data_IF_892228429781
#
_entry.id   IF_892228429781
#
_cell.length_a   1.000
_cell.length_b   1.000
_cell.length_c   1.000
_cell.angle_alpha   90.00
_cell.angle_beta   90.00
_cell.angle_gamma   90.00
#
_symmetry.space_group_name_H-M   'P 1'
#
loop_
_entity.id
_entity.type
_entity.pdbx_description
1 polymer ?
#
# COMPACT_ATOMS: atom_id res chain seq x y z
N UNK A 1 -2.77 -24.74 59.86
CA UNK A 1 -2.94 -23.07 58.82
C UNK A 1 -1.69 -23.41 58.13
N UNK A 2 -1.64 -23.71 56.23
CA UNK A 2 -0.58 -23.18 55.43
C UNK A 2 -1.62 -22.32 54.52
N UNK A 3 -1.31 -21.22 53.91
CA UNK A 3 -2.00 -20.53 53.04
C UNK A 3 -1.96 -21.00 51.60
N UNK A 4 -3.15 -20.95 51.12
CA UNK A 4 -3.08 -21.24 49.48
C UNK A 4 -2.53 -20.28 48.66
N UNK A 5 -1.46 -20.45 47.89
CA UNK A 5 -0.50 -19.22 47.16
C UNK A 5 -1.18 -19.37 45.77
N UNK A 6 -2.05 -18.39 45.09
CA UNK A 6 -2.47 -18.19 44.24
C UNK A 6 -1.35 -18.20 42.51
N UNK A 7 -2.09 -19.63 41.68
CA UNK A 7 -1.08 -19.31 40.97
C UNK A 7 -1.33 -18.08 39.56
N UNK A 8 -0.34 -17.14 39.45
CA UNK A 8 -0.73 -16.16 38.52
C UNK A 8 -0.04 -16.69 37.32
N UNK A 9 -1.41 -16.81 36.51
CA UNK A 9 -1.50 -16.97 35.18
C UNK A 9 -0.47 -15.78 34.21
N UNK A 10 0.60 -15.70 34.47
CA UNK A 10 1.66 -15.07 33.37
C UNK A 10 1.74 -15.97 31.85
N UNK A 11 0.92 -15.75 31.02
CA UNK A 11 1.12 -15.40 29.53
C UNK A 11 2.17 -14.67 28.95
N UNK A 12 3.54 -14.81 29.23
CA UNK A 12 4.46 -14.34 28.91
C UNK A 12 4.03 -14.08 26.90
N UNK A 13 3.31 -13.31 26.84
CA UNK A 13 3.43 -12.91 25.08
C UNK A 13 5.07 -13.17 24.32
N UNK A 14 4.95 -14.06 23.66
CA UNK A 14 6.68 -14.47 23.17
C UNK A 14 6.45 -13.34 22.01
N UNK A 15 7.12 -12.47 22.07
CA UNK A 15 7.26 -11.52 21.37
C UNK A 15 8.61 -11.97 20.43
N UNK A 16 7.80 -12.52 19.12
CA UNK A 16 9.03 -13.31 18.25
C UNK A 16 9.55 -12.06 17.50
N UNK A 17 11.33 -11.58 18.59
CA UNK A 17 12.04 -10.79 17.61
C UNK A 17 12.57 -11.42 16.81
N UNK A 18 12.12 -11.09 15.83
CA UNK A 18 12.72 -11.64 13.92
C UNK A 18 14.11 -10.44 13.65
N UNK A 19 14.64 -11.28 13.81
CA UNK A 19 16.29 -10.38 13.78
C UNK A 19 16.53 -9.99 12.49
N UNK A 20 16.17 -8.63 11.67
CA UNK A 20 16.40 -8.28 10.58
C UNK A 20 17.45 -8.56 10.38
N UNK A 21 17.79 -9.40 9.06
CA UNK A 21 19.36 -9.74 8.54
C UNK A 21 19.22 -8.19 7.85
N UNK A 22 20.58 -7.12 7.87
CA UNK A 22 21.36 -5.81 7.46
C UNK A 22 20.58 -5.39 5.98
N UNK A 23 19.90 -4.88 5.59
CA UNK A 23 19.30 -4.66 4.24
C UNK A 23 20.73 -3.77 3.64
N UNK A 24 21.67 -4.48 2.94
CA UNK A 24 22.51 -4.08 1.93
C UNK A 24 21.91 -3.26 1.06
N UNK A 25 22.13 -1.77 1.16
CA UNK A 25 21.00 -0.52 -0.24
C UNK A 25 22.19 -1.05 -0.90
N UNK A 26 21.92 -2.06 -1.76
CA UNK A 26 22.72 -1.59 -3.57
C UNK A 26 21.72 -2.40 -4.33
N UNK A 27 21.54 -1.47 -5.28
CA UNK A 27 20.42 -1.89 -6.11
C UNK A 27 19.98 -0.80 -6.97
N UNK A 28 20.61 0.27 -7.67
CA UNK A 28 19.79 1.11 -8.94
C UNK A 28 19.39 0.48 -9.67
N UNK A 29 18.24 -0.13 -10.01
CA UNK A 29 17.37 -0.69 -11.31
C UNK A 29 16.21 0.48 -11.60
N UNK A 30 15.71 0.18 -12.84
CA UNK A 30 14.39 0.70 -13.30
C UNK A 30 13.61 -0.26 -14.04
N UNK A 31 12.55 0.10 -13.46
CA UNK A 31 11.13 -1.07 -14.23
C UNK A 31 10.76 -1.21 -15.36
N UNK A 32 10.95 0.42 -15.98
CA UNK A 32 10.48 1.34 -17.27
C UNK A 32 11.72 1.73 -18.24
N UNK A 33 11.91 1.99 -19.04
CA UNK A 33 12.82 2.76 -19.94
C UNK A 33 12.66 4.56 -19.34
N UNK A 34 13.80 5.23 -18.88
CA UNK A 34 13.79 6.59 -18.91
C UNK A 34 14.71 7.47 -19.70
N UNK A 35 14.22 8.65 -20.09
CA UNK A 35 14.51 9.33 -21.35
C UNK A 35 13.92 9.42 -22.53
N UNK A 36 14.52 9.34 -23.54
CA UNK A 36 14.42 9.81 -24.81
C UNK A 36 13.21 8.55 -25.29
N UNK A 37 11.96 9.05 -25.78
CA UNK A 37 11.11 8.12 -25.85
C UNK A 37 10.56 6.80 -24.58
N UNK A 38 11.33 7.12 -23.71
CA UNK A 38 10.87 6.32 -22.85
C UNK A 38 9.56 5.85 -22.23
N UNK A 39 9.11 5.28 -21.12
CA UNK A 39 8.25 5.14 -20.34
C UNK A 39 7.86 6.43 -19.36
N UNK A 40 8.96 6.78 -19.00
CA UNK A 40 9.46 7.57 -17.82
C UNK A 40 8.67 7.70 -16.34
N UNK A 41 8.27 6.84 -16.10
CA UNK A 41 8.27 6.41 -14.47
C UNK A 41 8.24 7.43 -13.60
N UNK A 42 7.89 8.00 -12.85
CA UNK A 42 8.22 8.69 -12.03
C UNK A 42 9.07 8.68 -10.70
N UNK A 43 9.45 7.03 -10.57
CA UNK A 43 9.65 6.21 -9.89
C UNK A 43 11.54 5.63 -10.31
N UNK A 44 11.36 5.27 -11.72
CA UNK A 44 12.19 5.20 -12.70
C UNK A 44 13.01 6.84 -12.77
N UNK A 45 12.71 7.74 -13.17
CA UNK A 45 12.74 8.69 -13.21
C UNK A 45 13.83 9.77 -12.41
N UNK A 46 13.54 9.10 -10.55
CA UNK A 46 14.03 9.32 -9.50
C UNK A 46 15.75 8.68 -9.11
N UNK A 47 15.37 6.88 -9.82
CA UNK A 47 16.70 6.43 -9.64
C UNK A 47 17.70 6.81 -10.58
N UNK A 48 17.32 7.31 -11.85
CA UNK A 48 17.88 7.82 -12.80
C UNK A 48 18.90 9.08 -12.65
N UNK A 49 18.08 10.20 -12.26
CA UNK A 49 18.32 11.43 -11.48
C UNK A 49 19.55 11.47 -10.36
N UNK A 50 19.29 10.12 -9.30
CA UNK A 50 20.00 10.18 -8.32
C UNK A 50 21.32 9.10 -8.81
N UNK A 51 21.34 8.53 -9.51
CA UNK A 51 22.34 7.46 -10.19
C UNK A 51 23.33 8.81 -10.73
N UNK A 52 23.11 9.77 -11.65
CA UNK A 52 24.00 10.86 -12.61
C UNK A 52 23.84 11.51 -11.40
N UNK A 53 23.52 12.52 -10.28
CA UNK A 53 23.98 13.02 -9.42
C UNK A 53 25.09 12.69 -8.52
N UNK A 54 24.75 11.15 -8.69
CA UNK A 54 25.94 10.75 -7.52
C UNK A 54 27.21 10.38 -8.24
N UNK A 55 27.58 10.54 -9.51
CA UNK A 55 28.59 9.99 -10.38
C UNK A 55 29.39 11.79 -10.41
N UNK A 56 30.59 11.27 -10.61
CA UNK A 56 31.26 12.69 -11.05
C UNK A 56 31.27 13.60 -12.26
N UNK A 57 30.90 14.59 -12.65
CA UNK A 57 31.36 15.20 -13.68
C UNK A 57 32.58 14.57 -15.14
N UNK A 58 33.55 14.21 -14.47
CA UNK A 58 34.49 13.78 -15.00
C UNK A 58 34.11 12.21 -15.37
N UNK A 59 33.23 11.56 -14.78
CA UNK A 59 32.59 10.43 -15.52
C UNK A 59 31.28 10.74 -15.95
N UNK A 60 30.72 11.61 -16.37
CA UNK A 60 29.56 11.83 -17.44
C UNK A 60 28.50 11.85 -16.66
N UNK A 61 28.43 11.94 -14.81
CA UNK A 61 27.38 12.60 -13.79
C UNK A 61 26.84 14.17 -14.18
N UNK A 62 26.12 14.15 -13.18
CA UNK A 62 25.33 15.66 -13.33
C UNK A 62 25.42 16.31 -11.88
N UNK A 63 26.38 15.72 -10.96
CA UNK A 63 26.91 16.16 -9.41
C UNK A 63 26.14 17.17 -9.00
N UNK A 64 24.65 16.37 -8.66
CA UNK A 64 23.85 17.33 -7.85
C UNK A 64 23.09 18.39 -8.34
N UNK A 65 23.14 18.53 -9.97
CA UNK A 65 22.42 19.50 -10.41
C UNK A 65 21.20 18.98 -10.68
N UNK A 66 20.44 17.79 -11.00
CA UNK A 66 19.39 17.43 -11.21
C UNK A 66 18.41 17.83 -9.84
N UNK A 67 17.42 18.00 -10.26
CA UNK A 67 16.39 18.33 -9.09
C UNK A 67 15.87 16.63 -8.64
N UNK A 68 15.72 15.77 -8.13
CA UNK A 68 15.84 14.64 -7.62
C UNK A 68 14.40 14.57 -7.18
N UNK A 69 13.55 15.65 -6.70
CA UNK A 69 12.17 15.70 -6.57
C UNK A 69 11.31 16.39 -7.70
N UNK A 70 12.12 16.61 -8.52
CA UNK A 70 11.00 16.90 -9.74
C UNK A 70 10.70 15.68 -10.61
N UNK A 71 9.55 14.77 -9.70
CA UNK A 71 9.43 13.53 -11.25
C UNK A 71 8.33 14.19 -12.18
N UNK A 72 8.04 15.29 -12.96
CA UNK A 72 7.27 15.60 -14.00
C UNK A 72 7.86 14.92 -15.24
N UNK A 73 7.16 14.40 -15.74
CA UNK A 73 7.04 13.41 -17.22
C UNK A 73 7.04 14.30 -18.43
N UNK A 74 6.54 15.62 -18.24
CA UNK A 74 6.62 16.33 -19.52
C UNK A 74 7.94 16.06 -20.36
N UNK A 75 7.63 16.37 -21.62
CA UNK A 75 9.11 16.85 -22.57
C UNK A 75 9.75 17.72 -22.22
N UNK A 76 9.26 19.48 -21.47
CA UNK A 76 10.03 20.00 -21.17
C UNK A 76 11.08 19.73 -19.90
N UNK A 77 10.20 19.15 -19.05
CA UNK A 77 10.76 18.40 -17.39
C UNK A 77 11.36 17.60 -17.39
N UNK A 78 11.62 16.67 -19.08
CA UNK A 78 12.80 16.12 -19.06
C UNK A 78 13.42 15.94 -19.66
N UNK A 79 13.54 17.11 -20.12
CA UNK A 79 15.21 17.53 -21.18
C UNK A 79 16.45 17.83 -20.42
N UNK A 80 16.43 18.13 -18.88
CA UNK A 80 17.65 18.36 -18.01
C UNK A 80 18.09 16.89 -18.26
N UNK A 81 17.03 15.78 -17.63
CA UNK A 81 16.99 14.34 -17.78
C UNK A 81 18.45 13.89 -18.56
N UNK A 82 17.16 14.32 -19.86
CA UNK A 82 17.91 13.40 -21.29
C UNK A 82 19.12 13.76 -21.79
N UNK A 83 19.42 15.43 -21.49
CA UNK A 83 20.68 15.83 -22.00
C UNK A 83 22.01 15.11 -20.75
N UNK A 84 21.59 14.85 -19.09
CA UNK A 84 22.62 14.34 -18.65
C UNK A 84 22.52 12.71 -18.84
N UNK A 85 21.21 12.21 -19.32
CA UNK A 85 22.01 10.41 -19.79
C UNK A 85 22.66 10.80 -21.25
N UNK A 86 22.44 11.62 -21.80
CA UNK A 86 23.35 11.91 -23.09
C UNK A 86 24.66 12.33 -23.14
N UNK A 87 24.70 13.06 -22.34
CA UNK A 87 26.33 13.35 -21.29
C UNK A 87 27.06 12.21 -20.94
N UNK A 88 26.12 11.16 -20.01
CA UNK A 88 26.62 10.09 -19.58
C UNK A 88 27.28 9.24 -20.15
N UNK A 89 25.96 9.25 -21.65
CA UNK A 89 26.57 8.29 -22.41
C UNK A 89 27.42 8.31 -23.24
N UNK A 90 27.64 9.32 -23.69
CA UNK A 90 28.91 9.68 -24.28
C UNK A 90 30.23 10.00 -23.70
N UNK A 91 30.00 10.22 -22.00
CA UNK A 91 31.59 10.36 -21.38
C UNK A 91 31.70 8.62 -21.63
N UNK A 92 30.84 7.56 -21.57
CA UNK A 92 30.95 5.99 -21.41
C UNK A 92 31.27 5.28 -22.48
N UNK A 93 32.60 4.71 -23.16
CA UNK A 93 32.96 4.32 -23.99
C UNK A 93 32.07 2.91 -24.48
N UNK A 94 31.55 2.62 -25.71
CA UNK A 94 30.45 1.52 -25.67
C UNK A 94 29.34 1.28 -25.29
N UNK A 95 28.61 2.86 -24.68
CA UNK A 95 27.33 2.82 -24.55
C UNK A 95 26.58 3.17 -26.06
N UNK A 96 25.32 2.82 -25.78
CA UNK A 96 24.28 3.55 -26.95
C UNK A 96 24.37 5.53 -26.76
N UNK A 97 24.08 6.13 -27.60
CA UNK A 97 24.14 7.23 -27.28
C UNK A 97 22.83 7.97 -27.46
N UNK A 98 21.84 7.38 -27.64
CA UNK A 98 20.45 7.43 -27.75
C UNK A 98 19.56 8.41 -26.25
N UNK A 99 20.18 8.87 -25.74
CA UNK A 99 19.65 9.49 -24.37
C UNK A 99 18.51 8.69 -23.81
N UNK A 100 18.37 6.99 -23.67
CA UNK A 100 17.61 6.45 -23.29
C UNK A 100 17.79 5.45 -22.28
N UNK A 101 17.86 4.82 -21.22
CA UNK A 101 18.37 4.21 -20.05
C UNK A 101 17.30 2.74 -20.28
N UNK A 102 17.63 1.64 -20.61
CA UNK A 102 16.68 0.53 -20.07
C UNK A 102 16.97 -0.13 -19.27
N UNK A 103 15.64 -1.06 -18.57
CA UNK A 103 16.17 -1.94 -17.44
C UNK A 103 16.76 -2.92 -18.10
N UNK A 104 17.67 -3.10 -17.09
CA UNK A 104 18.87 -4.05 -17.26
C UNK A 104 20.04 -3.97 -18.17
N UNK A 105 20.07 -2.83 -19.34
CA UNK A 105 20.89 -2.99 -20.25
C UNK A 105 22.36 -1.99 -19.89
N UNK A 106 23.16 -1.98 -20.80
CA UNK A 106 24.53 -1.45 -20.38
C UNK A 106 24.47 -0.07 -19.67
N UNK A 107 23.61 0.71 -20.21
CA UNK A 107 23.46 2.22 -19.73
C UNK A 107 23.30 2.39 -18.08
N UNK A 108 22.23 1.60 -17.47
CA UNK A 108 21.92 1.79 -15.88
C UNK A 108 23.05 0.95 -15.22
N UNK A 109 23.63 -0.30 -16.25
CA UNK A 109 24.94 -1.30 -15.78
C UNK A 109 25.91 -0.59 -15.18
N UNK A 110 26.33 0.29 -16.45
CA UNK A 110 27.33 1.33 -15.90
C UNK A 110 27.31 2.62 -15.30
N UNK A 111 26.33 3.13 -14.96
CA UNK A 111 25.78 3.82 -14.25
C UNK A 111 26.18 3.73 -12.30
N UNK A 112 25.29 1.92 -12.68
CA UNK A 112 25.57 1.60 -11.33
C UNK A 112 27.46 1.26 -11.11
N UNK A 113 27.81 0.87 -12.39
CA UNK A 113 29.39 1.18 -11.74
C UNK A 113 30.38 2.01 -11.53
N UNK A 114 29.91 2.83 -11.93
CA UNK A 114 30.38 4.46 -11.93
C UNK A 114 30.31 5.21 -10.27
N UNK A 115 28.71 4.86 -10.40
CA UNK A 115 28.57 5.44 -8.87
C UNK A 115 28.83 4.40 -7.81
N UNK A 116 29.27 3.37 -8.37
CA UNK A 116 30.56 2.41 -6.96
C UNK A 116 31.54 2.83 -7.16
N UNK A 117 32.04 3.11 -8.33
CA UNK A 117 33.83 3.62 -8.55
C UNK A 117 33.75 4.37 -7.67
N UNK A 118 33.20 5.64 -7.27
CA UNK A 118 33.15 7.24 -6.39
C UNK A 118 33.40 6.44 -4.79
N UNK A 119 32.96 5.11 -4.33
CA UNK A 119 33.49 4.49 -3.18
C UNK A 119 34.50 4.10 -2.94
N UNK A 120 35.88 4.50 -3.38
CA UNK A 120 37.14 4.37 -2.86
C UNK A 120 37.17 4.65 -1.68
N UNK A 121 36.71 4.43 -0.57
CA UNK A 121 37.39 4.84 1.25
C UNK A 121 35.82 4.78 1.65
N UNK A 122 34.36 4.59 1.98
CA UNK A 122 33.78 5.29 2.85
C UNK A 122 32.85 3.94 3.12
N UNK A 123 32.93 4.07 4.93
CA UNK A 123 32.35 2.63 5.50
C UNK A 123 30.84 2.24 4.92
N UNK A 124 30.90 0.91 4.95
CA UNK A 124 29.69 0.45 4.46
C UNK A 124 28.49 0.77 6.06
N UNK A 125 28.13 1.75 5.76
CA UNK A 125 27.61 2.45 6.92
C UNK A 125 25.92 1.99 6.44
N UNK A 126 24.79 0.53 7.24
CA UNK A 126 23.86 0.29 6.80
C UNK A 126 22.93 1.34 7.99
N UNK A 127 21.84 1.74 7.23
CA UNK A 127 20.76 2.35 7.83
C UNK A 127 19.64 1.47 8.20
N UNK A 128 18.85 1.19 8.87
CA UNK A 128 17.45 0.64 9.48
C UNK A 128 16.56 2.15 9.99
N UNK A 129 15.80 2.22 9.42
CA UNK A 129 14.91 2.69 9.39
C UNK A 129 13.52 2.05 9.85
N UNK A 130 13.13 2.51 11.43
CA UNK A 130 11.66 1.28 11.75
C UNK A 130 10.34 2.45 12.10
N UNK A 131 9.22 2.07 12.21
CA UNK A 131 8.29 3.04 13.00
C UNK A 131 8.74 2.76 14.63
N UNK A 132 8.14 3.44 15.35
CA UNK A 132 8.06 3.38 16.72
C UNK A 132 6.84 2.87 17.19
N UNK A 133 7.16 1.27 17.37
CA UNK A 133 6.32 0.33 17.80
C UNK A 133 6.33 -1.13 17.25
N UNK A 134 5.62 -1.86 17.55
CA UNK A 134 5.91 -3.19 16.62
C UNK A 134 5.24 -3.41 15.03
N UNK A 135 6.43 -3.87 15.06
CA UNK A 135 6.81 -4.17 13.49
C UNK A 135 6.17 -5.74 13.20
N UNK A 136 5.65 -5.96 11.83
CA UNK A 136 4.94 -7.28 12.00
C UNK A 136 5.67 -7.72 10.44
N UNK A 137 6.64 -7.58 10.27
CA UNK A 137 7.20 -8.14 8.97
C UNK A 137 8.12 -6.57 8.33
N UNK A 138 7.38 -6.77 6.63
CA UNK A 138 8.08 -5.45 6.29
C UNK A 138 7.26 -4.28 6.75
N UNK A 139 6.09 -4.09 7.08
CA UNK A 139 5.01 -3.02 7.21
C UNK A 139 4.65 -3.25 8.73
N UNK A 140 4.63 -2.39 9.75
CA UNK A 140 3.84 -1.49 11.20
C UNK A 140 2.76 -1.65 10.77
N UNK A 141 2.07 -1.69 12.43
CA UNK A 141 0.77 -1.29 12.60
C UNK A 141 -0.26 -0.11 12.28
N UNK A 142 0.89 0.49 11.39
CA UNK A 142 0.27 1.96 11.09
C UNK A 142 0.47 2.67 9.76
N UNK A 143 1.15 1.43 9.18
CA UNK A 143 1.03 1.41 7.70
C UNK A 143 2.51 1.59 7.22
N UNK A 144 3.31 2.02 8.30
CA UNK A 144 4.75 2.16 7.75
C UNK A 144 4.85 0.74 6.96
N UNK A 145 6.19 1.17 5.65
CA UNK A 145 6.32 0.16 4.81
C UNK A 145 7.62 0.31 4.40
N UNK A 146 8.22 -0.75 4.48
CA UNK A 146 10.14 -0.70 4.56
C UNK A 146 9.76 -2.03 3.71
N UNK A 147 8.99 -2.63 3.13
CA UNK A 147 8.51 -3.66 2.10
C UNK A 147 8.78 -3.19 0.92
N UNK A 148 9.03 -1.94 0.55
CA UNK A 148 9.20 -0.98 -1.13
C UNK A 148 8.49 -2.10 -2.67
N UNK A 149 7.09 -1.89 -1.99
CA UNK A 149 6.25 -2.78 -2.76
C UNK A 149 5.93 -1.79 -4.21
N UNK A 150 5.87 -2.60 -5.09
CA UNK A 150 5.66 -2.21 -6.72
C UNK A 150 4.82 -3.07 -7.47
N UNK A 151 3.34 -2.30 -8.15
CA UNK A 151 2.41 -3.45 -8.69
C UNK A 151 2.58 -4.02 -9.29
N UNK A 152 2.79 -5.24 -10.03
CA UNK A 152 3.37 -6.00 -11.16
C UNK A 152 2.12 -6.59 -11.96
N UNK A 153 1.17 -5.94 -12.60
CA UNK A 153 -0.20 -6.23 -13.33
C UNK A 153 -1.10 -5.98 -12.21
N UNK A 154 -1.89 -6.82 -11.71
CA UNK A 154 -3.20 -6.48 -10.44
C UNK A 154 -2.48 -7.06 -9.46
N UNK A 155 -1.20 -7.43 -9.49
CA UNK A 155 -0.89 -7.98 -7.61
C UNK A 155 0.69 -7.10 -7.45
N UNK A 156 0.53 -6.63 -5.88
CA UNK A 156 1.93 -6.27 -5.17
C UNK A 156 2.44 -7.35 -5.09
N UNK A 157 3.83 -7.17 -5.11
CA UNK A 157 4.89 -8.06 -4.94
C UNK A 157 6.13 -7.02 -4.20
N UNK A 158 6.76 -7.53 -3.14
CA UNK A 158 8.14 -6.65 -2.36
C UNK A 158 9.04 -7.32 -3.58
N UNK A 159 9.99 -6.03 -3.30
CA UNK A 159 11.22 -6.18 -4.10
C UNK A 159 11.33 -4.96 -4.88
N UNK A 160 11.25 -3.64 -4.40
CA UNK A 160 12.54 -2.62 -5.36
C UNK A 160 13.86 -2.26 -4.10
N UNK A 161 14.32 -2.74 -4.17
CA UNK A 161 15.62 -1.88 -3.17
C UNK A 161 15.96 -0.18 -3.31
N UNK A 162 15.40 0.23 -4.40
CA UNK A 162 15.53 1.59 -4.34
C UNK A 162 14.22 2.64 -4.45
N UNK A 163 13.29 1.83 -4.24
CA UNK A 163 11.62 2.81 -3.58
C UNK A 163 12.32 3.25 -2.32
N UNK A 164 11.99 4.76 -2.12
CA UNK A 164 12.07 4.84 -0.58
C UNK A 164 10.94 4.39 -0.19
N UNK A 165 11.47 4.35 1.30
CA UNK A 165 11.12 4.03 2.34
C UNK A 165 9.90 4.59 2.70
N UNK A 166 8.26 4.28 3.06
CA UNK A 166 7.18 5.11 3.15
C UNK A 166 6.94 4.85 3.85
N UNK A 167 6.34 5.65 4.40
CA UNK A 167 5.52 6.10 5.62
C UNK A 167 4.23 6.94 5.56
N UNK A 168 2.93 6.45 6.28
CA UNK A 168 1.60 7.38 6.45
C UNK A 168 1.82 8.15 7.60
N UNK A 169 1.72 9.32 7.48
CA UNK A 169 1.31 10.06 8.36
C UNK A 169 0.04 11.20 8.19
N UNK A 170 -0.78 10.84 8.99
CA UNK A 170 -2.04 11.84 9.21
C UNK A 170 -2.04 12.70 9.77
N UNK A 171 -2.47 13.73 9.15
CA UNK A 171 -2.67 15.12 8.94
C UNK A 171 -2.96 15.37 10.64
N UNK A 172 -2.40 16.10 11.78
CA UNK A 172 -3.00 16.49 12.70
C UNK A 172 -2.56 15.21 14.00
N UNK A 173 -1.92 13.98 13.73
CA UNK A 173 -1.39 12.73 14.13
C UNK A 173 0.32 12.98 14.06
N UNK A 174 0.56 12.37 14.95
CA UNK A 174 2.58 12.22 14.86
C UNK A 174 2.82 11.32 14.24
N UNK A 175 4.14 10.56 14.23
CA UNK A 175 4.79 9.54 14.09
C UNK A 175 6.22 9.85 13.85
N UNK A 176 6.29 8.93 15.10
CA UNK A 176 7.99 8.67 15.60
C UNK A 176 8.58 7.31 14.42
N UNK A 177 9.97 7.76 13.84
CA UNK A 177 10.68 7.04 13.09
C UNK A 177 12.10 6.77 14.26
N UNK A 178 12.68 5.47 14.32
CA UNK A 178 13.44 5.25 15.11
C UNK A 178 14.83 4.90 13.81
N UNK A 179 15.97 5.29 13.80
CA UNK A 179 17.20 5.10 12.53
C UNK A 179 17.95 4.41 13.78
N UNK A 180 19.04 3.21 12.82
CA UNK A 180 19.69 3.17 13.70
C UNK A 180 21.20 2.72 12.38
N UNK A 181 21.84 3.66 12.33
CA UNK A 181 23.15 3.57 11.64
C UNK A 181 24.11 2.47 12.28
N UNK A 182 25.09 1.81 11.14
CA UNK A 182 25.59 0.59 11.68
C UNK A 182 27.06 1.43 12.25
N UNK A 183 27.59 0.96 13.18
CA UNK A 183 28.92 1.28 13.63
C UNK A 183 29.08 2.79 14.38
N UNK A 184 28.07 3.10 15.28
CA UNK A 184 27.58 4.48 15.63
C UNK A 184 27.49 5.24 14.63
N UNK A 185 27.47 5.48 13.74
CA UNK A 185 27.34 6.72 12.76
C UNK A 185 26.53 7.47 13.06
N UNK A 186 26.51 8.79 13.35
CA UNK A 186 25.93 9.90 13.45
C UNK A 186 24.23 9.86 12.23
N UNK A 187 23.76 10.34 12.89
CA UNK A 187 22.23 10.56 11.66
C UNK A 187 21.41 11.94 11.56
N UNK A 188 21.61 12.60 10.82
CA UNK A 188 20.69 13.60 10.66
C UNK A 188 19.81 14.07 10.00
N UNK A 189 18.71 15.00 9.89
CA UNK A 189 17.65 14.85 9.18
C UNK A 189 17.69 16.08 8.52
N UNK A 190 17.19 15.98 7.51
CA UNK A 190 16.22 17.41 6.70
C UNK A 190 14.90 16.96 5.92
N UNK A 191 14.46 18.50 6.34
CA UNK A 191 13.01 18.12 5.43
C UNK A 191 12.25 19.53 5.22
N UNK A 192 12.34 20.15 3.85
CA UNK A 192 11.78 21.02 3.13
C UNK A 192 10.50 20.97 2.72
N UNK A 193 9.67 20.90 3.47
CA UNK A 193 8.06 20.74 2.87
C UNK A 193 7.08 21.35 4.10
N UNK A 194 6.17 22.35 3.59
CA UNK A 194 5.45 22.62 4.34
C UNK A 194 4.12 21.42 4.91
N UNK A 195 4.02 20.25 4.50
CA UNK A 195 3.22 19.50 4.22
C UNK A 195 3.33 18.76 6.09
N UNK A 196 4.88 18.84 6.52
CA UNK A 196 5.34 17.84 7.41
C UNK A 196 5.93 18.73 8.24
N UNK A 197 5.90 19.05 9.61
CA UNK A 197 6.98 19.61 10.13
C UNK A 197 7.47 18.16 11.47
N UNK A 198 8.87 18.63 11.79
CA UNK A 198 9.84 17.89 12.74
C UNK A 198 9.31 18.23 14.23
N UNK A 199 8.95 17.78 15.13
CA UNK A 199 8.29 17.73 16.28
C UNK A 199 9.75 18.33 16.77
N UNK A 200 10.36 16.62 17.16
CA UNK A 200 11.36 16.40 18.16
C UNK A 200 12.25 15.62 17.13
N UNK A 201 13.75 15.77 17.54
CA UNK A 201 14.29 15.08 16.97
C UNK A 201 15.40 14.54 18.35
N UNK A 202 15.97 13.63 18.53
CA UNK A 202 16.83 12.65 19.21
C UNK A 202 18.35 12.20 18.01
N UNK A 203 19.52 11.87 18.37
CA UNK A 203 20.34 11.33 17.39
C UNK A 203 20.17 9.98 16.96
N UNK A 204 18.86 9.52 16.83
CA UNK A 204 18.48 8.17 16.76
C UNK A 204 17.00 7.96 16.28
N UNK A 205 16.18 9.43 16.53
CA UNK A 205 14.41 9.40 16.55
C UNK A 205 14.31 10.84 15.65
N UNK A 206 12.97 10.67 14.94
CA UNK A 206 12.92 11.99 14.59
C UNK A 206 11.18 12.05 15.14
N UNK A 207 10.68 12.76 15.21
CA UNK A 207 8.93 12.62 15.38
C UNK A 207 8.52 13.69 14.44
N UNK A 208 7.42 13.50 13.64
CA UNK A 208 7.01 14.45 13.01
C UNK A 208 5.53 14.40 12.30
N UNK A 209 5.05 15.23 12.07
CA UNK A 209 3.76 15.56 12.26
C UNK A 209 3.13 15.51 11.18
N UNK A 210 1.87 15.56 10.56
CA UNK A 210 1.49 16.03 9.23
C UNK A 210 0.43 17.34 8.89
N UNK A 211 0.70 17.91 8.27
CA UNK A 211 -0.17 19.57 8.56
C UNK A 211 -0.43 19.82 6.77
N UNK A 212 -0.02 19.30 5.71
CA UNK A 212 -0.99 19.58 4.68
C UNK A 212 -1.14 18.26 3.65
N UNK A 213 -2.04 17.99 3.14
CA UNK A 213 -2.30 16.56 2.07
C UNK A 213 -0.92 16.54 1.04
N UNK A 214 -0.12 15.37 1.27
CA UNK A 214 0.38 14.56 -0.06
C UNK A 214 1.52 14.61 0.20
N UNK A 215 2.80 14.13 -0.91
CA UNK A 215 3.74 13.41 -0.25
C UNK A 215 4.82 15.02 -0.09
N UNK A 216 5.27 14.15 1.00
CA UNK A 216 7.01 14.94 1.53
C UNK A 216 8.09 13.69 1.34
N UNK A 217 9.60 14.84 1.15
CA UNK A 217 10.76 13.64 1.68
C UNK A 217 11.77 14.36 2.77
N UNK A 218 11.93 13.30 3.32
CA UNK A 218 12.45 13.64 5.15
C UNK A 218 13.79 12.78 4.56
N UNK A 219 14.90 13.54 3.63
CA UNK A 219 16.39 13.45 3.55
C UNK A 219 17.28 12.63 5.18
N UNK A 220 17.48 11.70 5.22
CA UNK A 220 18.09 11.06 6.50
C UNK A 220 19.18 11.39 5.69
N UNK A 221 20.36 11.98 6.41
CA UNK A 221 21.53 12.15 6.43
C UNK A 221 22.47 11.18 7.09
N UNK A 222 22.95 10.48 6.61
CA UNK A 222 23.98 9.68 7.75
C UNK A 222 25.77 9.90 7.63
N UNK A 223 26.59 9.70 8.49
CA UNK A 223 27.60 10.19 8.57
C UNK A 223 28.37 9.02 8.24
N UNK A 224 29.48 9.23 7.38
CA UNK A 224 30.25 8.58 6.55
C UNK A 224 29.00 8.25 4.92
N UNK A 225 28.02 8.23 4.96
CA UNK A 225 27.42 8.17 3.36
C UNK A 225 27.59 9.43 3.17
N UNK A 226 27.86 8.79 1.51
CA UNK A 226 27.24 10.12 0.37
C UNK A 226 26.22 9.89 -0.56
N UNK A 227 25.12 11.19 0.08
CA UNK A 227 23.72 11.90 -0.63
C UNK A 227 22.76 11.22 0.59
N UNK A 228 21.35 12.18 0.99
CA UNK A 228 20.77 11.28 2.15
C UNK A 228 19.89 10.13 1.42
N UNK A 229 19.14 9.08 2.04
CA UNK A 229 18.55 8.29 2.12
C UNK A 229 17.05 9.05 2.49
N UNK A 230 15.98 8.88 0.68
CA UNK A 230 15.03 9.56 1.29
C UNK A 230 13.83 8.80 1.86
N UNK A 231 13.08 9.28 3.01
CA UNK A 231 12.19 8.67 3.34
C UNK A 231 10.68 9.40 2.59
N UNK A 232 10.08 8.52 2.31
CA UNK A 232 8.30 9.35 1.59
C UNK A 232 7.44 8.97 2.74
N UNK A 233 7.22 10.49 2.86
CA UNK A 233 6.13 11.00 4.17
C UNK A 233 4.70 11.10 3.02
N UNK A 234 3.71 10.04 3.02
CA UNK A 234 2.91 10.18 2.63
C UNK A 234 1.54 11.00 3.18
N UNK A 235 1.44 12.03 3.38
CA UNK A 235 0.70 13.45 4.26
C UNK A 235 -0.99 12.91 4.16
N UNK A 236 -1.32 12.46 4.53
CA UNK A 236 -3.37 12.27 4.31
C UNK A 236 -4.36 12.68 5.38
N UNK A 237 -5.22 13.66 4.49
CA UNK A 237 -6.23 14.27 5.25
C UNK A 237 -7.25 13.30 5.82
N UNK A 238 -7.53 13.72 6.82
CA UNK A 238 -9.03 12.73 7.12
C UNK A 238 -9.73 12.06 6.30
N UNK A 239 -10.43 11.51 5.92
CA UNK A 239 -11.36 11.55 4.85
C UNK A 239 -12.51 10.03 5.70
N UNK A 240 -13.56 10.26 4.87
CA UNK A 240 -14.72 9.27 5.83
C UNK A 240 -15.50 8.57 4.26
N UNK A 241 -15.78 7.70 5.11
CA UNK A 241 -16.16 6.99 3.69
C UNK A 241 -17.60 6.07 4.07
N UNK A 242 -18.67 6.26 3.42
CA UNK A 242 -20.15 6.03 4.01
C UNK A 242 -20.33 4.40 3.02
N UNK A 243 -20.39 3.87 4.10
CA UNK A 243 -20.53 2.27 3.56
C UNK A 243 -22.71 2.12 3.57
N UNK A 244 -22.61 2.09 2.47
CA UNK A 244 -23.89 2.07 1.70
C UNK A 244 -24.52 0.13 1.93
N UNK A 245 -25.50 -0.17 2.67
CA UNK A 245 -25.88 -1.93 2.45
C UNK A 245 -26.93 -1.52 1.73
N UNK A 246 -27.16 -3.03 0.75
CA UNK A 246 -28.22 -3.50 -0.17
C UNK A 246 -28.11 -4.50 0.41
N UNK A 247 -29.52 -5.25 0.75
CA UNK A 247 -29.46 -6.70 1.17
C UNK A 247 -30.26 -6.86 -0.29
N UNK A 248 -30.04 -8.02 -0.67
CA UNK A 248 -30.48 -8.85 -1.96
C UNK A 248 -31.39 -10.27 -1.39
N UNK A 249 -33.01 -9.44 -1.90
CA UNK A 249 -33.99 -10.18 -2.14
C UNK A 249 -34.69 -9.70 -0.70
N UNK A 250 -36.55 -10.24 -0.56
CA UNK A 250 -37.15 -10.20 0.75
C UNK A 250 -36.63 -11.19 1.74
N UNK A 251 -36.03 -10.47 2.94
CA UNK A 251 -35.63 -11.49 4.21
C UNK A 251 -36.45 -11.08 5.35
N UNK A 252 -37.76 -11.53 6.02
CA UNK A 252 -38.03 -11.97 6.84
C UNK A 252 -37.67 -10.96 8.51
N UNK A 253 -36.17 -11.38 8.43
CA UNK A 253 -35.26 -10.74 8.94
C UNK A 253 -33.99 -9.44 8.74
N UNK A 254 -34.61 -9.03 7.52
CA UNK A 254 -33.69 -8.14 6.92
C UNK A 254 -33.28 -7.05 7.33
N UNK A 255 -34.08 -6.11 8.01
CA UNK A 255 -33.51 -4.74 8.50
C UNK A 255 -32.60 -5.32 9.83
N UNK A 256 -33.16 -5.66 10.83
CA UNK A 256 -31.92 -6.38 11.99
C UNK A 256 -31.00 -6.56 11.86
N UNK A 257 -30.59 -7.41 10.44
CA UNK A 257 -29.92 -7.86 10.15
C UNK A 257 -28.28 -6.85 9.06
N UNK A 258 -28.95 -6.17 8.81
CA UNK A 258 -28.50 -5.17 8.32
C UNK A 258 -28.03 -3.87 8.79
N UNK A 259 -28.61 -3.38 9.68
CA UNK A 259 -28.14 -2.79 10.76
C UNK A 259 -27.34 -3.10 11.78
N UNK A 260 -27.23 -4.23 12.41
CA UNK A 260 -26.51 -5.27 12.53
C UNK A 260 -25.18 -4.91 12.17
N UNK A 261 -25.21 -5.73 11.04
CA UNK A 261 -23.95 -5.46 10.22
C UNK A 261 -23.69 -4.70 9.75
N UNK A 262 -23.90 -3.17 9.41
CA UNK A 262 -23.10 -2.37 9.01
C UNK A 262 -22.76 -1.39 9.92
N UNK A 263 -23.26 -1.62 11.30
CA UNK A 263 -22.97 -1.16 12.40
C UNK A 263 -21.18 -1.69 13.00
N UNK A 264 -21.13 -2.97 12.68
CA UNK A 264 -20.35 -4.00 13.63
C UNK A 264 -19.17 -3.70 12.38
N UNK A 265 -19.63 -3.65 10.97
CA UNK A 265 -18.63 -3.55 9.88
C UNK A 265 -18.16 -1.94 10.21
N UNK A 266 -18.15 -1.35 10.58
CA UNK A 266 -18.53 0.57 10.11
C UNK A 266 -17.46 1.09 11.22
N UNK A 267 -17.84 0.04 12.44
CA UNK A 267 -16.82 0.24 13.93
C UNK A 267 -15.20 -0.61 13.33
N UNK A 268 -15.37 -1.90 12.92
CA UNK A 268 -14.55 -2.61 12.66
C UNK A 268 -13.12 -1.94 12.12
N UNK A 269 -13.99 -1.72 10.71
CA UNK A 269 -13.10 -1.10 9.73
C UNK A 269 -12.61 0.15 9.87
N UNK A 270 -13.17 0.95 10.48
CA UNK A 270 -13.13 2.33 10.98
C UNK A 270 -11.40 2.17 11.60
N UNK A 271 -12.09 1.07 12.85
CA UNK A 271 -10.64 1.19 13.91
C UNK A 271 -9.54 0.58 13.65
N UNK A 272 -9.49 -0.13 11.99
CA UNK A 272 -8.44 -0.63 11.58
C UNK A 272 -7.67 0.36 10.89
N UNK A 273 -8.49 1.09 9.77
CA UNK A 273 -8.36 1.93 8.87
C UNK A 273 -7.63 3.53 9.39
N UNK A 274 -8.67 3.95 10.66
CA UNK A 274 -8.10 5.75 11.46
C UNK A 274 -6.88 5.76 11.79
N UNK A 275 -6.09 4.23 12.46
CA UNK A 275 -5.11 4.51 13.03
C UNK A 275 -3.78 3.98 11.97
N UNK A 276 -4.07 3.61 10.72
CA UNK A 276 -3.19 3.55 9.70
C UNK A 276 -3.12 4.18 8.61
N UNK A 277 -4.37 4.67 8.01
CA UNK A 277 -4.45 5.31 7.02
C UNK A 277 -5.38 6.73 6.86
N UNK A 278 -5.51 7.38 8.56
CA UNK A 278 -6.81 8.42 8.25
C UNK A 278 -8.30 8.27 7.96
N UNK A 279 -8.60 7.28 7.45
CA UNK A 279 -9.82 7.04 7.00
C UNK A 279 -11.07 6.39 8.21
N UNK A 280 -11.51 6.68 8.14
CA UNK A 280 -12.98 6.49 8.97
C UNK A 280 -14.15 6.21 8.01
N UNK A 281 -14.87 5.22 9.05
CA UNK A 281 -15.73 4.58 7.42
C UNK A 281 -17.66 5.37 8.23
N UNK A 282 -18.35 5.45 7.92
CA UNK A 282 -19.69 5.72 8.30
C UNK A 282 -20.99 5.31 7.59
N UNK A 283 -21.83 5.23 8.57
CA UNK A 283 -23.33 4.78 8.19
C UNK A 283 -23.86 5.61 6.72
N UNK A 284 -23.72 4.52 5.79
CA UNK A 284 -24.37 5.68 4.62
C UNK A 284 -25.45 4.84 4.40
N UNK A 285 -26.73 4.94 3.20
CA UNK A 285 -27.69 4.48 3.00
C UNK A 285 -28.09 2.97 3.04
N UNK A 286 -29.02 2.12 4.07
CA UNK A 286 -29.43 0.39 3.99
C UNK A 286 -30.87 0.73 3.26
N UNK A 287 -30.74 -0.20 2.48
CA UNK A 287 -31.88 -1.02 1.54
C UNK A 287 -32.44 -2.43 1.34
N UNK A 288 -33.48 -2.60 1.15
CA UNK A 288 -33.69 -3.83 0.61
C UNK A 288 -34.40 -3.86 -0.97
N UNK A 289 -33.73 -4.87 -1.71
CA UNK A 289 -33.84 -4.73 -3.28
C UNK A 289 -34.60 -6.25 -3.31
N UNK A 290 -35.69 -6.42 -4.05
CA UNK A 290 -36.36 -7.39 -4.50
C UNK A 290 -36.23 -7.95 -6.11
N UNK A 291 -35.53 -6.65 -6.74
CA UNK A 291 -35.11 -7.13 -8.19
C UNK A 291 -33.88 -6.35 -8.63
N UNK A 292 -33.72 -7.10 -9.51
CA UNK A 292 -32.01 -6.52 -10.01
C UNK A 292 -31.93 -6.14 -11.52
N UNK A 293 -31.65 -5.20 -11.93
CA UNK A 293 -31.41 -5.40 -13.52
C UNK A 293 -30.35 -5.83 -14.12
N UNK A 294 -30.72 -7.05 -14.70
CA UNK A 294 -30.16 -7.66 -15.94
C UNK A 294 -30.11 -7.17 -17.17
N UNK A 295 -29.29 -6.85 -18.39
CA UNK A 295 -29.61 -6.36 -19.62
C UNK A 295 -30.56 -5.79 -19.70
N UNK A 296 -31.21 -4.69 -19.03
CA UNK A 296 -31.80 -3.93 -18.95
C UNK A 296 -33.06 -4.28 -18.73
N UNK A 297 -33.53 -5.62 -18.01
CA UNK A 297 -34.71 -5.99 -17.82
C UNK A 297 -34.65 -6.00 -16.20
N UNK A 298 -35.89 -5.64 -15.06
CA UNK A 298 -35.78 -5.77 -13.75
C UNK A 298 -36.40 -7.52 -13.51
N UNK A 299 -35.31 -8.40 -13.10
CA UNK A 299 -35.60 -9.60 -12.70
C UNK A 299 -35.75 -9.76 -11.03
N UNK A 300 -36.35 -10.47 -10.94
CA UNK A 300 -37.03 -10.37 -9.31
C UNK A 300 -36.04 -11.40 -8.79
N UNK A 301 -35.78 -10.94 -7.90
CA UNK A 301 -34.79 -11.97 -6.62
C UNK A 301 -36.10 -12.97 -6.01
N UNK A 302 -35.71 -13.88 -6.51
CA UNK A 302 -36.33 -15.34 -5.72
C UNK A 302 -35.87 -15.93 -4.46
N UNK A 303 -36.46 -15.94 -3.57
CA UNK A 303 -36.88 -15.89 -1.98
C UNK A 303 -36.30 -17.06 -1.55
N UNK A 304 -36.67 -17.88 -2.45
CA UNK A 304 -36.68 -19.74 -2.21
C UNK A 304 -35.41 -19.91 -2.77
N UNK A 305 -34.51 -19.21 -3.62
CA UNK A 305 -33.46 -19.60 -4.60
C UNK A 305 -32.34 -19.09 -3.51
N UNK A 306 -30.95 -19.98 -4.03
CA UNK A 306 -30.10 -19.15 -3.75
C UNK A 306 -29.02 -18.17 -4.91
N UNK A 307 -28.64 -17.30 -4.49
CA UNK A 307 -27.86 -16.22 -5.64
C UNK A 307 -26.85 -16.85 -5.71
N UNK A 308 -26.16 -16.74 -7.00
CA UNK A 308 -24.95 -16.85 -7.66
C UNK A 308 -24.57 -15.65 -7.99
N UNK A 309 -23.25 -14.94 -7.10
CA UNK A 309 -22.86 -13.64 -8.17
C UNK A 309 -21.74 -13.95 -8.30
N UNK A 310 -21.12 -14.01 -9.75
CA UNK A 310 -19.87 -14.40 -10.71
C UNK A 310 -19.30 -13.61 -11.60
N UNK A 311 -17.94 -14.38 -11.92
CA UNK A 311 -17.35 -13.63 -13.21
C UNK A 311 -17.69 -13.78 -14.75
N UNK A 312 -18.12 -15.41 -14.59
CA UNK A 312 -18.06 -15.99 -15.93
C UNK A 312 -19.27 -17.08 -15.98
N UNK A 313 -19.66 -17.47 -17.25
CA UNK A 313 -20.03 -17.99 -17.79
C UNK A 313 -20.05 -19.62 -17.60
N UNK A 314 -21.04 -20.79 -17.02
CA UNK A 314 -21.60 -22.08 -16.93
C UNK A 314 -22.92 -22.32 -16.73
N UNK A 315 -23.17 -23.74 -16.63
CA UNK A 315 -24.84 -24.20 -16.23
C UNK A 315 -24.49 -24.75 -15.01
N UNK A 316 -25.33 -23.94 -14.26
CA UNK A 316 -26.05 -24.47 -12.96
C UNK A 316 -27.35 -24.28 -12.94
N UNK A 317 -28.28 -25.88 -12.54
CA UNK A 317 -29.76 -25.97 -12.45
C UNK A 317 -30.52 -25.63 -11.20
N UNK A 318 -30.25 -25.36 -9.92
CA UNK A 318 -31.02 -24.75 -8.78
C UNK A 318 -30.58 -23.54 -8.44
N UNK A 319 -29.89 -22.54 -8.56
CA UNK A 319 -29.68 -21.35 -8.31
C UNK A 319 -30.12 -20.05 -9.16
N UNK A 320 -30.17 -18.59 -8.59
CA UNK A 320 -30.05 -17.72 -9.27
C UNK A 320 -29.27 -16.92 -9.89
N UNK A 321 -28.90 -16.99 -11.05
CA UNK A 321 -27.84 -15.95 -11.34
C UNK A 321 -27.33 -14.41 -11.07
N UNK A 322 -26.57 -14.13 -10.78
CA UNK A 322 -26.38 -12.63 -11.12
C UNK A 322 -25.28 -12.48 -11.45
N UNK A 323 -24.67 -11.49 -12.41
CA UNK A 323 -23.03 -10.98 -12.96
C UNK A 323 -22.80 -9.97 -11.80
N UNK A 324 -21.60 -9.60 -11.15
CA UNK A 324 -21.59 -8.72 -10.70
C UNK A 324 -21.20 -7.00 -11.25
N UNK A 325 -21.62 -7.18 -12.34
CA UNK A 325 -21.79 -6.00 -13.05
C UNK A 325 -23.46 -5.73 -12.89
N UNK A 326 -24.52 -6.86 -13.15
CA UNK A 326 -25.82 -6.41 -12.68
C UNK A 326 -25.98 -5.90 -11.61
N UNK A 327 -25.14 -5.80 -10.20
CA UNK A 327 -25.52 -4.93 -9.15
C UNK A 327 -25.31 -3.58 -9.56
N UNK A 328 -24.24 -3.14 -10.50
CA UNK A 328 -23.54 -1.56 -10.50
C UNK A 328 -25.06 -0.48 -10.72
N UNK A 329 -26.28 -0.64 -11.31
CA UNK A 329 -27.57 -0.10 -11.14
C UNK A 329 -27.58 -0.01 -9.53
N UNK A 330 -27.68 -0.87 -8.83
CA UNK A 330 -27.98 -0.65 -7.58
C UNK A 330 -26.68 0.39 -6.37
N UNK A 331 -26.09 0.72 -7.49
CA UNK A 331 -25.06 1.57 -6.58
C UNK A 331 -25.72 3.14 -6.68
N UNK A 332 -25.87 3.76 -5.55
CA UNK A 332 -26.62 5.21 -5.83
C UNK A 332 -25.76 6.17 -5.75
N UNK A 333 -25.03 5.87 -4.26
CA UNK A 333 -23.74 7.01 -3.93
C UNK A 333 -22.14 6.33 -4.54
N UNK A 334 -22.18 6.80 -5.25
CA UNK A 334 -20.91 6.46 -6.08
C UNK A 334 -19.47 6.96 -5.01
N UNK A 335 -19.90 8.18 -4.05
CA UNK A 335 -18.58 8.19 -2.67
C UNK A 335 -18.41 6.99 -1.92
N UNK A 336 -19.66 6.20 -1.82
CA UNK A 336 -19.61 5.48 -1.02
C UNK A 336 -18.79 3.91 -1.37
N UNK A 337 -18.45 3.21 -0.25
CA UNK A 337 -18.50 1.85 -0.79
C UNK A 337 -19.65 0.94 -0.87
N UNK A 338 -20.41 0.46 -1.59
CA UNK A 338 -21.87 -0.62 -1.67
C UNK A 338 -21.31 -1.81 -1.55
N UNK A 339 -21.85 -2.45 -0.26
CA UNK A 339 -21.89 -3.65 0.14
C UNK A 339 -23.06 -4.39 0.18
N UNK A 340 -23.21 -5.39 -0.89
CA UNK A 340 -24.39 -6.29 -1.27
C UNK A 340 -24.60 -7.30 -0.07
N UNK A 341 -25.61 -8.11 0.60
CA UNK A 341 -25.73 -8.95 1.70
C UNK A 341 -26.35 -9.43 1.44
N UNK A 342 -26.52 -10.70 1.64
CA UNK A 342 -28.10 -11.59 1.80
C UNK A 342 -26.94 -13.18 2.25
N UNK A 343 -28.36 -13.71 2.96
CA UNK A 343 -27.94 -15.66 3.46
C UNK A 343 -27.82 -16.39 2.41
N UNK A 344 -28.67 -15.65 1.28
CA UNK A 344 -28.90 -16.62 0.05
C UNK A 344 -27.54 -16.62 -0.51
N UNK A 345 -26.45 -15.70 -0.73
CA UNK A 345 -25.38 -15.31 -1.46
C UNK A 345 -25.25 -17.37 -1.61
N UNK A 346 -24.13 -17.53 -2.45
CA UNK A 346 -23.52 -18.77 -2.75
C UNK A 346 -22.34 -18.41 -4.11
N UNK A 347 -21.19 -19.00 -3.38
CA UNK A 347 -20.06 -19.02 -4.03
C UNK A 347 -19.83 -20.28 -4.71
N UNK A 348 -20.40 -20.26 -6.50
CA UNK A 348 -20.21 -21.69 -6.23
C UNK A 348 -18.92 -22.18 -7.22
N UNK A 349 -18.07 -21.32 -7.36
CA UNK A 349 -16.71 -20.86 -7.99
C UNK A 349 -15.56 -21.52 -7.25
N UNK A 350 -15.74 -20.68 -5.72
CA UNK A 350 -14.63 -21.29 -4.87
C UNK A 350 -15.57 -21.65 -3.52
N UNK A 351 -14.88 -22.62 -2.47
CA UNK A 351 -15.72 -23.03 -1.93
C UNK A 351 -15.22 -21.84 -0.57
N UNK A 352 -13.77 -21.28 -0.75
CA UNK A 352 -13.03 -20.38 0.31
C UNK A 352 -13.48 -18.90 0.24
N UNK A 353 -14.49 -18.61 -0.07
CA UNK A 353 -14.85 -17.17 -1.11
C UNK A 353 -16.07 -16.90 -0.05
N UNK A 354 -16.06 -15.98 1.18
CA UNK A 354 -16.96 -15.54 1.63
C UNK A 354 -17.52 -14.19 1.47
N UNK A 355 -17.16 -14.18 0.35
CA UNK A 355 -17.58 -12.34 -0.02
C UNK A 355 -16.36 -12.03 -1.44
N UNK A 356 -16.61 -11.15 -1.92
CA UNK A 356 -15.78 -10.41 -3.29
C UNK A 356 -15.90 -8.98 -2.97
N UNK A 357 -14.56 -8.12 -3.03
CA UNK A 357 -14.41 -6.47 -3.35
C UNK A 357 -14.17 -6.74 -4.75
N UNK A 358 -14.83 -5.80 -5.68
CA UNK A 358 -14.03 -5.43 -6.68
C UNK A 358 -13.21 -4.16 -6.41
N UNK A 359 -11.73 -4.61 -7.10
CA UNK A 359 -10.40 -3.80 -6.74
C UNK A 359 -10.85 -2.26 -7.39
N UNK A 360 -10.73 -0.87 -6.56
CA UNK A 360 -11.08 0.32 -6.72
C UNK A 360 -12.40 0.85 -7.15
N UNK A 361 -13.45 -0.60 -7.59
CA UNK A 361 -14.67 -0.26 -7.98
C UNK A 361 -15.79 0.29 -6.69
N UNK A 362 -14.98 0.35 -5.78
CA UNK A 362 -16.04 0.42 -4.55
C UNK A 362 -16.98 0.21 -4.58
N UNK A 363 -17.43 -1.55 -4.68
CA UNK A 363 -18.37 -2.24 -4.49
C UNK A 363 -17.94 -3.52 -3.97
N UNK A 364 -19.02 -4.12 -3.34
CA UNK A 364 -18.57 -5.66 -2.74
C UNK A 364 -20.30 -6.60 -2.58
N UNK A 365 -19.60 -8.05 -2.96
CA UNK A 365 -20.67 -8.38 -1.86
C UNK A 365 -19.91 -9.62 -0.99
N UNK A 366 -21.31 -9.77 0.15
CA UNK A 366 -20.59 -10.83 1.58
C UNK A 366 -22.09 -11.58 1.65
N UNK A 367 -21.61 -13.05 2.47
CA UNK A 367 -22.60 -13.62 2.91
C UNK A 367 -22.45 -13.59 4.27
N UNK A 368 -23.62 -13.33 4.93
CA UNK A 368 -23.12 -12.75 6.66
C UNK A 368 -23.59 -14.10 7.18
N UNK A 369 -24.15 -15.69 6.60
CA UNK A 369 -24.28 -17.03 7.11
C UNK A 369 -23.24 -17.80 7.34
N UNK A 370 -22.33 -17.81 6.83
CA UNK A 370 -21.43 -18.92 7.10
C UNK A 370 -20.72 -19.06 8.50
N UNK A 371 -21.49 -20.68 8.88
CA UNK A 371 -20.97 -21.08 9.98
C UNK A 371 -19.89 -21.32 10.19
N UNK A 372 -19.02 -20.97 11.18
CA UNK A 372 -17.57 -21.27 11.57
C UNK A 372 -16.35 -20.58 11.75
N UNK A 373 -15.80 -20.41 12.55
CA UNK A 373 -14.19 -19.66 12.64
C UNK A 373 -14.15 -18.19 11.82
N UNK A 374 -14.76 -17.91 10.98
CA UNK A 374 -14.20 -16.84 9.82
C UNK A 374 -15.44 -15.47 10.07
N UNK A 375 -14.78 -15.05 10.61
CA UNK A 375 -15.45 -13.69 11.51
C UNK A 375 -16.29 -12.95 10.47
N UNK A 376 -17.94 -12.18 11.24
CA UNK A 376 -18.42 -11.77 10.28
C UNK A 376 -18.20 -10.55 10.24
N UNK A 377 -17.11 -9.62 10.51
CA UNK A 377 -16.51 -8.80 10.56
C UNK A 377 -15.31 -8.27 9.81
N UNK A 378 -14.51 -9.60 9.25
CA UNK A 378 -13.05 -9.57 8.91
C UNK A 378 -13.47 -9.77 7.30
N UNK A 379 -14.33 -10.51 6.86
CA UNK A 379 -14.51 -10.50 5.55
C UNK A 379 -14.97 -9.34 5.15
N UNK A 380 -16.37 -8.40 5.52
CA UNK A 380 -16.03 -7.69 5.03
C UNK A 380 -14.79 -6.14 4.86
N UNK A 381 -14.14 -6.19 6.11
CA UNK A 381 -13.03 -5.68 6.12
C UNK A 381 -12.44 -5.60 5.02
N UNK A 382 -11.63 -7.22 4.67
CA UNK A 382 -11.00 -7.64 3.60
C UNK A 382 -11.27 -6.62 2.55
N UNK A 383 -12.95 -7.47 1.80
CA UNK A 383 -13.54 -6.69 0.84
C UNK A 383 -13.29 -5.53 0.69
N UNK A 384 -13.67 -4.88 1.94
CA UNK A 384 -13.66 -3.27 1.90
C UNK A 384 -12.45 -2.72 1.28
N UNK A 385 -10.91 -3.06 1.82
CA UNK A 385 -9.77 -3.37 1.04
C UNK A 385 -9.56 -3.33 -0.68
N UNK A 386 -10.25 -4.70 -0.85
CA UNK A 386 -10.23 -4.43 -2.50
C UNK A 386 -11.30 -3.83 -3.24
N UNK A 387 -12.39 -2.90 -2.42
CA UNK A 387 -13.19 -2.03 -3.04
C UNK A 387 -12.48 -0.72 -2.75
N UNK A 388 -11.26 -0.52 -2.44
CA UNK A 388 -10.65 0.63 -1.97
C UNK A 388 -9.06 0.57 -2.79
N UNK A 389 -9.12 -0.69 -3.66
CA UNK A 389 -8.26 -0.55 -4.84
C UNK A 389 -6.82 -1.51 -4.24
N UNK A 390 -6.92 -1.99 -2.86
CA UNK A 390 -5.60 -2.94 -2.43
C UNK A 390 -5.83 -3.94 -3.04
N UNK A 391 -4.97 -4.75 -3.64
CA UNK A 391 -4.40 -5.79 -3.85
C UNK A 391 -3.72 -6.83 -3.10
N UNK A 392 -3.87 -8.12 -3.19
CA UNK A 392 -2.61 -9.17 -2.88
C UNK A 392 -1.49 -8.71 -2.71
N UNK A 393 -0.77 -9.00 -1.41
CA UNK A 393 0.93 -8.75 -1.10
C UNK A 393 1.75 -9.87 -1.12
N UNK A 394 2.49 -10.35 -2.04
CA UNK A 394 3.02 -11.46 -1.56
C UNK A 394 4.71 -10.87 -1.48
N UNK A 395 5.13 -11.24 -0.16
CA UNK A 395 6.21 -11.15 0.08
C UNK A 395 6.85 -12.60 0.22
N UNK A 396 8.20 -12.15 0.32
CA UNK A 396 9.43 -13.61 0.53
C UNK A 396 9.35 -14.56 1.22
N UNK A 397 8.74 -14.15 2.64
CA UNK A 397 8.05 -14.79 3.05
C UNK A 397 6.30 -15.45 3.61
N UNK A 398 6.35 -15.68 2.23
CA UNK A 398 4.38 -15.77 1.81
C UNK A 398 3.47 -15.59 2.71
N UNK A 399 3.77 -14.19 3.77
CA UNK A 399 2.89 -13.88 4.70
C UNK A 399 2.14 -12.64 3.65
N UNK A 400 1.15 -13.23 3.18
CA UNK A 400 -0.22 -11.95 2.84
C UNK A 400 -0.05 -11.33 3.58
N UNK A 401 0.03 -9.81 2.59
CA UNK A 401 -0.74 -8.65 3.69
C UNK A 401 -1.72 -7.87 3.72
N UNK A 402 -2.36 -8.32 2.66
CA UNK A 402 -3.95 -8.02 2.34
C UNK A 402 -4.71 -9.38 3.00
N UNK A 403 -4.98 -8.83 4.10
CA UNK A 403 -6.01 -9.57 5.67
C UNK A 403 -6.03 -11.12 4.93
N UNK A 404 -5.67 -11.70 4.86
CA UNK A 404 -5.97 -13.31 5.33
C UNK A 404 -6.90 -13.25 6.26
N UNK A 405 -8.04 -13.93 5.89
CA UNK A 405 -9.37 -13.37 6.92
C UNK A 405 -9.55 -14.88 8.16
N UNK A 406 -8.50 -16.00 7.69
CA UNK A 406 -8.32 -16.59 8.69
C UNK A 406 -7.24 -16.79 9.22
N UNK A 407 -6.00 -15.93 8.95
CA UNK A 407 -4.58 -15.55 9.78
C UNK A 407 -4.54 -14.11 10.78
N UNK A 408 -5.45 -12.83 10.67
CA UNK A 408 -5.17 -12.08 10.82
C UNK A 408 -6.29 -11.12 11.24
N UNK A 409 -6.65 -11.71 12.69
CA UNK A 409 -7.95 -11.69 13.02
C UNK A 409 -7.55 -10.35 13.88
N UNK A 410 -6.61 -9.38 14.28
CA UNK A 410 -6.29 -8.50 14.95
C UNK A 410 -5.50 -7.20 14.15
N UNK A 411 -4.48 -8.17 13.19
CA UNK A 411 -3.44 -7.39 12.64
C UNK A 411 -3.76 -7.03 11.36
N UNK A 412 -4.37 -6.49 10.44
CA UNK A 412 -4.53 -5.97 9.57
C UNK A 412 -3.58 -5.19 9.16
N UNK A 413 -2.75 -5.03 8.28
CA UNK A 413 -1.64 -4.22 7.96
C UNK A 413 -1.96 -3.26 6.66
N UNK A 414 -1.89 -2.18 6.47
CA UNK A 414 -2.14 -1.46 5.20
C UNK A 414 -0.71 -1.16 4.80
N UNK A 415 0.08 -1.36 3.98
CA UNK A 415 1.15 -0.85 3.41
C UNK A 415 0.92 0.71 2.81
N UNK A 416 1.61 1.61 3.46
CA UNK A 416 1.51 2.90 2.74
C UNK A 416 1.51 2.87 0.91
N UNK A 417 2.16 2.02 0.14
CA UNK A 417 2.15 2.05 -1.33
C UNK A 417 0.79 1.82 -1.95
N UNK A 418 -0.12 1.02 -0.97
CA UNK A 418 -1.00 -0.10 -1.42
C UNK A 418 -2.45 1.09 -1.70
N UNK A 419 -2.56 2.16 -1.06
CA UNK A 419 -3.77 2.81 -0.52
C UNK A 419 -3.62 4.06 -1.89
N UNK A 420 -4.60 3.93 -2.87
CA UNK A 420 -5.24 4.57 -3.70
C UNK A 420 -5.06 5.99 -3.21
N UNK A 421 -4.48 7.29 -3.61
CA UNK A 421 -4.78 8.51 -3.23
C UNK A 421 -6.70 8.66 -3.69
N UNK A 422 -7.40 8.38 -2.38
CA UNK A 422 -8.85 8.71 -3.12
C UNK A 422 -9.07 9.81 -3.60
N UNK A 423 -10.04 10.04 -4.53
CA UNK A 423 -10.56 11.30 -5.70
C UNK A 423 -10.81 11.86 -4.44
N UNK A 424 -10.36 13.79 -4.27
CA UNK A 424 -10.83 14.53 -3.62
C UNK A 424 -12.38 14.89 -3.97
#
# INVERSE_FOLDING_TARGET
MRPIGKRGDYRTERIMVINLKPVNVIGFSIAESVGLKGSNQPDDIFVIKTLLNGIAPQDGGADGTLDINDLTNTPEAMEPVIEAILVFQNTQTGLLHDGRVDPEKNTIKRMRLMFNRRKGGGLDVNLTITPDGPIFGPCDARGFSAAKLRLVGDEWSAFDGLAPVRQMVPIGKTRKLKLKGTNGAAVGFALESPKVEILERTSDTVTVIGRLEGDADLSVIVEGQRGPIPVRLQVRKASSIPIDVVHLGRATLANGLMIATQRAVTSVVSRIYDNQANLTFTSGTSRIVDAVTTEGRAVPIDPNKKLSIRSGFGPLSTAQELRFDDLKSLVTNRAAITMFISTQIIDDEDSNVAGRGDPGNRMLWFNPATPGSVNTNIVPAHEIGHALGLGHITTKNNTGFLMNPTVQSNNIIIPCETLVQLPS
#
